data_IF_509524895640
#
_entry.id   IF_509524895640
#
_cell.length_a   1.000
_cell.length_b   1.000
_cell.length_c   1.000
_cell.angle_alpha   90.00
_cell.angle_beta   90.00
_cell.angle_gamma   90.00
#
_symmetry.space_group_name_H-M   'P 1'
#
loop_
_entity.id
_entity.type
_entity.pdbx_description
1 polymer ?
#
# COMPACT_ATOMS: atom_id res chain seq x y z
N UNK A 1 15.20 8.86 9.66
CA UNK A 1 14.29 9.15 10.24
C UNK A 1 14.71 8.50 11.35
N UNK A 2 14.27 9.75 12.42
CA UNK A 2 14.48 9.56 13.83
C UNK A 2 13.98 8.67 14.37
N UNK A 3 14.51 7.69 15.74
CA UNK A 3 13.70 6.33 15.89
C UNK A 3 12.26 6.68 16.98
N UNK A 4 12.49 8.39 17.19
CA UNK A 4 10.97 8.87 17.77
C UNK A 4 10.22 8.89 17.08
N UNK A 5 10.09 9.14 15.75
CA UNK A 5 9.80 9.70 14.61
C UNK A 5 8.74 7.51 14.29
N UNK A 6 9.93 6.90 14.18
CA UNK A 6 9.40 5.10 13.95
C UNK A 6 8.36 5.27 15.25
N UNK A 7 8.95 5.28 16.33
CA UNK A 7 7.99 5.09 17.38
C UNK A 7 6.48 5.80 17.55
N UNK A 8 6.28 6.76 17.38
CA UNK A 8 5.25 7.65 17.17
C UNK A 8 3.79 7.14 15.89
N UNK A 9 4.98 6.63 14.98
CA UNK A 9 3.92 6.50 13.96
C UNK A 9 3.92 4.63 13.88
N UNK A 10 4.55 3.99 14.66
CA UNK A 10 4.19 1.99 14.16
C UNK A 10 3.99 2.27 16.28
N UNK A 11 3.71 2.42 16.60
CA UNK A 11 3.48 2.43 18.41
C UNK A 11 2.34 1.53 18.80
N UNK A 12 1.67 1.00 17.69
CA UNK A 12 0.67 0.19 17.69
C UNK A 12 1.24 -1.38 17.42
N UNK A 13 2.35 -1.37 16.54
CA UNK A 13 2.99 -2.48 15.91
C UNK A 13 4.21 -2.66 16.74
N UNK A 14 4.72 -1.68 17.41
CA UNK A 14 5.95 -2.06 18.62
C UNK A 14 5.34 -2.45 20.01
N UNK A 15 4.63 -1.89 20.58
CA UNK A 15 3.67 -2.20 21.76
C UNK A 15 2.89 -3.81 21.70
N UNK A 16 2.63 -3.96 20.48
CA UNK A 16 2.24 -5.26 20.08
C UNK A 16 3.76 -6.36 20.12
N UNK A 17 4.40 -5.91 19.40
CA UNK A 17 5.64 -6.41 19.28
C UNK A 17 6.27 -7.34 20.21
N UNK A 18 6.66 -5.85 21.29
CA UNK A 18 6.66 -6.23 22.62
C UNK A 18 6.03 -7.49 23.36
N UNK A 19 4.44 -6.89 23.09
CA UNK A 19 3.51 -8.40 24.07
C UNK A 19 3.84 -9.79 23.20
N UNK A 20 4.35 -9.83 21.91
CA UNK A 20 4.63 -11.15 21.35
C UNK A 20 5.72 -11.68 21.99
N UNK A 21 6.97 -10.56 21.81
CA UNK A 21 8.62 -11.01 22.73
C UNK A 21 7.96 -11.39 24.05
N UNK A 22 7.55 -11.04 24.41
CA UNK A 22 7.61 -11.28 26.13
C UNK A 22 6.78 -12.67 26.45
N UNK A 23 5.39 -12.26 26.16
CA UNK A 23 4.73 -14.12 25.89
C UNK A 23 5.45 -14.91 25.27
N UNK A 24 6.60 -14.98 24.64
CA UNK A 24 7.07 -16.16 23.28
C UNK A 24 8.19 -16.40 24.62
N UNK A 25 9.00 -15.10 24.94
CA UNK A 25 10.04 -15.04 26.21
C UNK A 25 9.83 -15.86 26.84
N UNK A 26 8.37 -15.06 28.01
CA UNK A 26 8.14 -16.06 28.90
C UNK A 26 7.67 -17.44 28.57
N UNK A 27 6.92 -18.10 28.16
CA UNK A 27 6.47 -19.58 27.34
C UNK A 27 8.15 -20.52 27.52
N UNK A 28 8.84 -19.60 26.45
CA UNK A 28 10.12 -20.34 26.41
C UNK A 28 11.27 -20.39 27.93
N UNK A 29 10.96 -19.97 28.56
CA UNK A 29 11.84 -19.42 30.02
C UNK A 29 11.17 -20.43 30.70
N UNK A 30 9.88 -20.41 30.85
CA UNK A 30 8.90 -20.98 31.78
C UNK A 30 8.57 -22.41 31.38
N UNK A 31 8.74 -23.13 30.28
CA UNK A 31 9.05 -24.79 29.51
C UNK A 31 10.24 -24.84 30.23
N UNK A 32 11.44 -24.06 30.38
CA UNK A 32 12.55 -24.57 30.52
C UNK A 32 12.98 -24.81 32.30
N UNK A 33 11.58 -24.51 33.22
CA UNK A 33 11.49 -24.79 34.31
C UNK A 33 11.25 -25.89 34.88
N UNK A 34 11.04 -26.93 34.12
CA UNK A 34 10.35 -28.45 34.02
C UNK A 34 11.96 -29.41 34.37
N UNK A 35 13.37 -29.13 33.16
CA UNK A 35 13.70 -30.34 33.31
C UNK A 35 15.40 -29.71 33.35
N UNK A 36 16.06 -29.69 34.55
CA UNK A 36 17.17 -28.96 35.46
C UNK A 36 17.94 -30.53 35.18
N UNK A 37 18.84 -30.90 34.96
CA UNK A 37 19.70 -32.28 34.99
C UNK A 37 20.79 -31.98 35.40
N UNK A 38 21.84 -32.89 36.37
CA UNK A 38 22.41 -32.86 36.64
C UNK A 38 23.95 -33.48 36.18
N UNK A 39 25.16 -33.62 35.34
CA UNK A 39 26.55 -34.07 35.43
C UNK A 39 27.66 -33.83 34.73
N UNK A 40 28.68 -34.07 34.57
CA UNK A 40 29.52 -33.20 34.08
C UNK A 40 30.83 -33.82 33.02
N UNK A 41 31.34 -32.88 32.38
CA UNK A 41 32.80 -33.14 31.94
C UNK A 41 33.59 -32.38 30.58
N UNK A 42 32.73 -31.98 29.45
CA UNK A 42 33.02 -31.18 28.34
C UNK A 42 31.94 -29.88 27.93
N UNK A 43 32.08 -29.23 29.05
CA UNK A 43 31.46 -28.02 28.63
C UNK A 43 32.25 -26.89 27.64
N UNK A 44 33.34 -27.02 27.46
CA UNK A 44 33.92 -25.62 27.05
C UNK A 44 34.58 -26.00 25.17
N UNK A 45 34.88 -27.19 24.83
CA UNK A 45 34.77 -27.66 23.14
C UNK A 45 33.34 -27.53 22.45
N UNK A 46 32.07 -27.75 23.15
CA UNK A 46 31.07 -27.63 22.50
C UNK A 46 30.41 -26.19 22.39
N UNK A 47 31.18 -25.33 23.35
CA UNK A 47 30.55 -23.61 23.09
C UNK A 47 30.82 -23.10 21.57
N UNK A 48 32.00 -23.42 21.24
CA UNK A 48 32.40 -22.79 19.76
C UNK A 48 31.85 -23.03 18.82
N UNK A 49 31.31 -24.93 18.73
CA UNK A 49 30.47 -25.38 17.42
C UNK A 49 29.04 -25.04 17.56
N UNK A 50 28.57 -24.70 19.05
CA UNK A 50 27.32 -24.48 19.08
C UNK A 50 27.37 -22.82 18.89
N UNK A 51 28.28 -22.08 18.44
CA UNK A 51 27.92 -20.46 18.24
C UNK A 51 27.71 -20.56 16.67
N UNK A 52 28.82 -21.24 15.64
CA UNK A 52 28.63 -21.52 14.21
C UNK A 52 27.79 -21.87 13.77
N UNK A 53 27.20 -22.94 14.14
CA UNK A 53 25.60 -23.59 13.77
C UNK A 53 24.89 -22.92 14.58
N UNK A 54 24.27 -22.00 15.62
CA UNK A 54 23.58 -20.84 15.76
C UNK A 54 23.28 -19.86 15.06
N UNK A 55 24.71 -19.49 14.08
CA UNK A 55 24.59 -18.38 13.24
C UNK A 55 24.27 -19.10 12.08
N UNK A 56 24.67 -19.83 11.15
CA UNK A 56 23.67 -20.46 10.25
C UNK A 56 22.26 -20.43 10.62
N UNK A 57 21.56 -20.73 11.50
CA UNK A 57 20.45 -20.84 11.75
C UNK A 57 19.87 -19.65 11.76
N UNK A 58 20.21 -18.55 12.55
CA UNK A 58 19.97 -17.12 12.50
C UNK A 58 20.14 -16.60 11.09
N UNK A 59 21.11 -16.70 10.16
CA UNK A 59 21.04 -16.82 8.79
C UNK A 59 19.98 -16.89 7.87
N UNK A 60 19.42 -18.42 8.19
CA UNK A 60 18.51 -19.00 7.98
C UNK A 60 16.81 -18.14 8.21
N UNK A 61 16.78 -18.07 9.87
CA UNK A 61 16.04 -17.51 10.07
C UNK A 61 15.66 -15.76 9.27
N UNK A 62 16.66 -15.36 9.32
CA UNK A 62 16.65 -14.00 8.66
C UNK A 62 16.10 -14.19 7.25
N UNK A 63 16.67 -15.38 6.31
CA UNK A 63 15.91 -15.50 5.14
C UNK A 63 14.64 -15.49 4.70
N UNK A 64 14.41 -16.04 6.03
CA UNK A 64 12.93 -16.79 5.98
C UNK A 64 12.02 -15.72 6.70
N UNK A 65 12.39 -14.87 7.46
CA UNK A 65 11.90 -13.46 7.83
C UNK A 65 11.69 -12.70 6.54
N UNK A 66 12.67 -12.57 5.45
CA UNK A 66 12.11 -11.69 4.40
C UNK A 66 11.65 -12.02 3.60
N UNK A 67 11.36 -13.96 3.54
CA UNK A 67 10.37 -13.87 2.95
C UNK A 67 8.76 -14.00 3.49
N UNK A 68 9.05 -14.00 4.47
CA UNK A 68 7.72 -14.28 5.50
C UNK A 68 7.11 -11.96 5.16
N UNK A 69 8.22 -11.52 4.76
CA UNK A 69 7.94 -10.21 4.87
C UNK A 69 7.28 -10.15 3.19
N UNK A 70 7.44 -10.64 2.27
CA UNK A 70 6.90 -10.35 1.30
C UNK A 70 5.66 -11.12 1.02
N UNK A 71 5.15 -12.20 1.59
CA UNK A 71 4.29 -12.78 1.46
C UNK A 71 3.48 -13.94 3.25
N UNK A 72 3.34 -13.13 4.34
CA UNK A 72 3.32 -14.24 5.45
C UNK A 72 1.89 -14.93 4.97
N UNK A 73 1.29 -15.07 4.67
CA UNK A 73 0.02 -16.57 4.79
C UNK A 73 0.47 -17.66 3.85
N UNK A 74 1.76 -17.40 2.63
CA UNK A 74 2.12 -17.79 1.61
C UNK A 74 3.25 -18.75 2.41
N UNK A 75 4.17 -17.81 3.22
CA UNK A 75 5.68 -18.84 3.91
C UNK A 75 5.03 -19.51 4.82
N UNK A 76 3.55 -19.28 5.36
CA UNK A 76 3.54 -20.01 6.26
C UNK A 76 3.05 -21.41 5.93
N UNK A 77 2.48 -21.39 4.94
CA UNK A 77 1.74 -22.24 4.21
C UNK A 77 3.13 -22.98 3.67
N UNK A 78 4.20 -22.84 2.61
CA UNK A 78 5.37 -23.39 2.86
C UNK A 78 5.87 -23.97 3.98
N UNK A 79 6.39 -23.47 4.99
CA UNK A 79 6.87 -24.06 6.26
C UNK A 79 6.28 -25.13 6.28
N UNK A 80 4.76 -24.94 6.36
CA UNK A 80 3.96 -26.03 7.23
C UNK A 80 4.39 -27.53 6.10
N UNK A 81 3.74 -27.19 4.58
CA UNK A 81 4.49 -28.42 3.29
C UNK A 81 5.59 -28.54 3.97
N UNK A 82 7.10 -27.37 4.26
CA UNK A 82 8.23 -28.03 4.17
C UNK A 82 8.67 -29.08 4.90
N UNK A 83 7.79 -28.60 6.71
CA UNK A 83 7.94 -29.62 7.77
C UNK A 83 7.24 -30.56 7.57
N UNK A 84 6.01 -30.98 6.92
CA UNK A 84 5.28 -32.13 6.91
C UNK A 84 6.30 -32.97 6.15
N UNK A 85 7.16 -32.50 5.02
CA UNK A 85 7.90 -33.56 3.98
C UNK A 85 9.62 -33.71 4.63
N UNK A 86 9.57 -32.79 6.07
CA UNK A 86 10.79 -33.27 6.79
C UNK A 86 10.60 -34.62 7.97
N UNK A 87 9.27 -34.52 8.05
CA UNK A 87 8.42 -35.62 8.99
C UNK A 87 7.82 -36.30 8.09
N UNK A 88 7.99 -36.60 6.79
CA UNK A 88 7.67 -37.46 5.78
C UNK A 88 7.71 -39.29 6.10
N UNK A 89 8.53 -39.39 6.99
CA UNK A 89 8.62 -40.75 7.88
C UNK A 89 7.36 -41.44 8.75
N UNK A 90 6.71 -40.30 9.69
CA UNK A 90 6.21 -40.54 10.87
C UNK A 90 4.66 -40.14 10.10
N UNK A 91 4.07 -38.87 9.09
CA UNK A 91 3.11 -39.20 8.53
C UNK A 91 2.89 -39.39 7.31
N UNK A 92 3.64 -40.19 6.55
CA UNK A 92 3.51 -40.97 5.34
C UNK A 92 4.33 -42.02 4.88
N UNK A 93 4.48 -43.41 5.94
CA UNK A 93 6.04 -44.58 5.97
C UNK A 93 5.60 -45.02 5.18
N UNK A 94 4.79 -44.93 3.93
CA UNK A 94 4.50 -46.04 2.60
C UNK A 94 4.87 -45.52 1.65
N UNK A 95 5.01 -43.78 1.45
CA UNK A 95 5.95 -43.18 0.71
C UNK A 95 7.54 -42.53 0.41
N UNK A 96 7.70 -43.78 -0.22
CA UNK A 96 9.46 -43.68 -0.09
C UNK A 96 10.16 -42.55 -0.63
N UNK A 97 9.52 -41.84 -1.65
CA UNK A 97 9.82 -40.96 -2.46
C UNK A 97 9.98 -39.62 -1.56
N UNK A 98 9.02 -39.73 -1.03
CA UNK A 98 8.96 -38.30 0.36
C UNK A 98 9.29 -38.25 1.35
N UNK A 99 9.42 -39.59 1.75
CA UNK A 99 10.52 -40.16 2.61
C UNK A 99 12.23 -39.73 2.49
N UNK A 100 13.02 -39.68 1.06
CA UNK A 100 13.98 -39.19 0.64
C UNK A 100 14.24 -37.58 0.63
N UNK A 101 13.10 -37.15 0.38
CA UNK A 101 12.57 -35.44 -0.01
C UNK A 101 12.89 -34.94 1.24
N UNK A 102 12.63 -35.95 2.93
CA UNK A 102 12.59 -35.07 3.88
C UNK A 102 14.08 -35.48 4.37
N UNK A 103 14.61 -36.40 3.97
CA UNK A 103 16.27 -37.01 4.06
C UNK A 103 17.02 -35.42 3.28
N UNK A 104 16.80 -35.15 2.55
CA UNK A 104 17.74 -33.88 1.52
C UNK A 104 17.19 -32.83 2.06
N UNK A 105 15.98 -32.26 2.51
CA UNK A 105 15.83 -31.14 3.27
C UNK A 105 16.52 -31.36 5.07
N UNK A 106 16.31 -32.29 5.69
CA UNK A 106 17.38 -32.40 6.92
C UNK A 106 18.73 -32.01 6.45
N UNK A 107 19.23 -32.56 5.30
CA UNK A 107 20.62 -32.28 5.17
C UNK A 107 20.90 -30.58 4.80
N UNK A 108 19.77 -29.76 4.67
CA UNK A 108 20.12 -27.92 4.95
C UNK A 108 19.79 -27.65 5.81
N UNK A 109 20.89 -27.16 6.24
CA UNK A 109 21.23 -26.50 8.04
C UNK A 109 20.05 -25.38 8.56
N UNK A 110 19.54 -24.28 6.74
CA UNK A 110 18.88 -23.45 6.69
C UNK A 110 17.37 -24.08 7.11
N UNK A 111 17.39 -24.99 6.75
CA UNK A 111 16.05 -25.24 6.60
C UNK A 111 15.37 -26.62 8.07
N UNK A 112 16.47 -27.53 8.63
CA UNK A 112 16.32 -27.91 9.54
C UNK A 112 15.71 -28.00 10.74
N UNK A 113 15.26 -26.95 10.79
CA UNK A 113 14.48 -26.29 12.11
C UNK A 113 13.08 -26.29 11.69
N UNK A 114 12.21 -26.65 10.66
CA UNK A 114 11.25 -26.18 10.31
C UNK A 114 10.42 -27.32 10.62
N UNK A 115 10.50 -28.58 10.77
CA UNK A 115 10.45 -29.91 11.21
C UNK A 115 9.74 -29.61 12.88
N UNK A 116 10.24 -28.71 13.47
CA UNK A 116 9.86 -28.70 15.29
C UNK A 116 9.18 -27.57 15.19
N UNK A 117 8.34 -26.96 14.42
CA UNK A 117 7.42 -26.40 13.88
C UNK A 117 5.84 -27.34 14.30
N UNK A 118 5.08 -26.00 15.60
CA UNK A 118 3.54 -27.33 15.63
C UNK A 118 2.81 -27.26 14.50
N UNK A 119 3.17 -26.24 13.20
CA UNK A 119 2.19 -26.26 12.08
C UNK A 119 3.29 -27.11 10.97
N UNK A 120 4.08 -27.85 11.30
CA UNK A 120 4.46 -28.97 10.19
C UNK A 120 4.12 -30.27 10.37
N UNK A 121 2.67 -30.24 10.10
CA UNK A 121 1.92 -30.89 9.74
C UNK A 121 1.05 -32.01 8.67
N UNK A 122 0.66 -32.29 8.22
CA UNK A 122 -0.60 -32.55 7.21
C UNK A 122 -1.80 -31.82 7.12
N UNK A 123 -2.17 -31.47 8.02
CA UNK A 123 -3.76 -31.00 8.67
C UNK A 123 -3.38 -29.12 8.21
N UNK A 124 -2.71 -28.87 8.79
CA UNK A 124 -1.96 -27.50 8.99
C UNK A 124 -1.48 -26.88 7.53
N UNK A 125 -1.01 -28.05 6.57
CA UNK A 125 -0.19 -27.80 5.62
C UNK A 125 -1.66 -27.25 4.47
N UNK A 126 -2.61 -28.42 4.83
CA UNK A 126 -3.30 -28.16 3.79
C UNK A 126 -4.66 -26.83 3.97
N UNK A 127 -4.58 -26.88 5.26
CA UNK A 127 -5.68 -25.43 6.02
C UNK A 127 -5.26 -24.43 5.50
N UNK A 128 -3.70 -23.86 5.67
CA UNK A 128 -2.68 -22.66 5.26
C UNK A 128 -2.43 -22.61 3.83
N UNK A 129 -2.41 -23.82 3.16
CA UNK A 129 -2.66 -23.84 1.81
C UNK A 129 -3.53 -23.15 1.21
N UNK A 130 -4.84 -23.72 1.70
CA UNK A 130 -6.63 -22.97 1.19
C UNK A 130 -6.26 -21.33 1.87
N UNK A 131 -5.61 -21.01 2.72
CA UNK A 131 -6.13 -20.20 3.65
C UNK A 131 -5.02 -19.26 2.30
N UNK A 132 -3.88 -19.16 1.89
CA UNK A 132 -2.63 -18.43 1.34
C UNK A 132 -3.10 -18.19 0.10
N UNK A 133 -4.18 -19.50 -0.79
CA UNK A 133 -4.89 -19.42 -2.16
C UNK A 133 -6.08 -18.38 -1.96
N UNK A 134 -6.99 -18.32 -0.84
CA UNK A 134 -7.89 -17.40 -0.15
C UNK A 134 -7.29 -16.08 -0.60
N UNK A 135 -6.19 -15.70 0.40
CA UNK A 135 -5.78 -14.66 0.37
C UNK A 135 -5.42 -13.73 -0.81
N UNK A 136 -4.94 -14.90 -1.77
CA UNK A 136 -4.19 -14.39 -3.34
C UNK A 136 -5.53 -13.88 -3.98
N UNK A 137 -6.29 -14.96 -3.91
CA UNK A 137 -7.71 -14.36 -4.55
C UNK A 137 -8.56 -12.75 -4.35
N UNK A 138 -8.35 -12.78 -2.88
CA UNK A 138 -8.49 -11.28 -2.10
C UNK A 138 -8.04 -10.39 -2.67
N UNK A 139 -6.57 -10.44 -3.12
CA UNK A 139 -5.51 -9.44 -3.37
C UNK A 139 -5.86 -8.88 -4.34
N UNK A 140 -5.86 -10.02 -5.19
CA UNK A 140 -6.21 -9.93 -6.54
C UNK A 140 -7.33 -8.70 -7.57
N UNK A 141 -8.37 -8.31 -6.47
CA UNK A 141 -9.15 -7.59 -6.62
C UNK A 141 -8.90 -6.27 -5.95
N UNK A 142 -9.45 -5.30 -7.14
CA UNK A 142 -9.32 -3.90 -5.95
C UNK A 142 -10.04 -3.46 -4.76
N UNK A 143 -11.43 -3.56 -5.37
CA UNK A 143 -11.97 -3.28 -4.07
C UNK A 143 -11.83 -3.93 -2.61
N UNK A 144 -11.99 -5.35 -3.05
CA UNK A 144 -11.07 -6.49 -1.85
C UNK A 144 -10.18 -6.31 -0.95
N UNK A 145 -9.31 -5.87 -1.80
CA UNK A 145 -7.96 -5.24 -1.41
C UNK A 145 -8.19 -4.14 -0.27
N UNK A 146 -8.72 -2.80 -0.73
CA UNK A 146 -9.37 -1.97 -0.25
C UNK A 146 -9.52 -2.40 1.27
N UNK A 147 -10.59 -3.15 0.98
CA UNK A 147 -11.41 -3.91 1.87
C UNK A 147 -10.56 -4.53 3.80
N UNK A 148 -9.80 -5.39 2.21
CA UNK A 148 -8.66 -6.23 3.27
C UNK A 148 -8.01 -5.97 3.75
N UNK A 149 -7.27 -4.40 3.60
CA UNK A 149 -6.27 -3.29 4.09
C UNK A 149 -6.51 -2.93 6.07
N UNK A 150 -7.86 -2.40 6.00
CA UNK A 150 -8.54 -2.94 7.41
C UNK A 150 -9.15 -3.87 8.18
N UNK A 151 -8.76 -4.72 7.73
CA UNK A 151 -9.52 -6.07 8.21
C UNK A 151 -8.15 -7.65 7.91
N UNK A 152 -8.00 -8.01 7.37
CA UNK A 152 -7.24 -9.00 6.82
C UNK A 152 -6.23 -8.93 6.95
N UNK A 153 -5.45 -7.74 6.02
CA UNK A 153 -4.14 -7.45 6.52
C UNK A 153 -3.39 -7.21 7.51
N UNK A 154 -4.37 -6.71 8.87
CA UNK A 154 -3.61 -6.39 9.96
C UNK A 154 -3.25 -8.02 10.54
N UNK A 155 -4.46 -8.72 10.33
CA UNK A 155 -4.04 -10.06 11.06
C UNK A 155 -3.00 -11.02 10.13
N UNK A 156 -2.92 -10.98 9.07
CA UNK A 156 -1.89 -11.37 8.47
C UNK A 156 -0.37 -10.74 8.87
N UNK A 157 -0.35 -9.38 8.73
CA UNK A 157 0.39 -8.61 9.80
C UNK A 157 0.82 -9.46 10.66
N UNK A 158 -0.05 -9.66 11.91
CA UNK A 158 0.30 -10.42 13.15
C UNK A 158 0.70 -11.47 13.19
N UNK A 159 0.27 -12.15 12.25
CA UNK A 159 1.11 -13.43 11.82
C UNK A 159 2.49 -13.69 11.11
N UNK A 160 2.56 -12.90 10.57
CA UNK A 160 4.03 -12.91 10.28
C UNK A 160 5.19 -12.76 11.14
N UNK A 161 4.22 -11.32 11.85
CA UNK A 161 5.49 -10.90 13.31
C UNK A 161 5.37 -12.08 13.96
N UNK A 162 4.54 -12.86 14.35
CA UNK A 162 4.34 -13.89 15.82
C UNK A 162 5.69 -15.18 15.12
N UNK A 163 5.75 -15.50 13.61
CA UNK A 163 6.02 -16.07 13.13
C UNK A 163 7.70 -15.56 13.28
N UNK A 164 7.94 -14.88 12.79
CA UNK A 164 9.26 -14.53 12.75
C UNK A 164 9.91 -14.11 14.20
N UNK A 165 9.07 -14.12 15.54
CA UNK A 165 9.53 -14.00 16.49
C UNK A 165 9.86 -15.24 16.99
N UNK A 166 9.07 -16.17 16.56
CA UNK A 166 9.13 -17.47 16.64
C UNK A 166 10.43 -18.28 16.54
N UNK A 167 10.04 -18.02 15.13
CA UNK A 167 11.92 -18.41 14.35
C UNK A 167 12.78 -18.10 14.95
N UNK A 168 13.05 -16.81 15.52
CA UNK A 168 13.85 -16.21 15.61
C UNK A 168 14.44 -16.73 17.40
N UNK A 169 13.38 -17.36 17.83
CA UNK A 169 13.27 -17.76 19.44
C UNK A 169 13.61 -19.26 19.64
N UNK A 170 13.20 -19.98 18.07
CA UNK A 170 13.48 -21.20 18.33
C UNK A 170 14.94 -22.23 18.84
N UNK A 171 16.09 -21.38 18.52
CA UNK A 171 17.32 -21.81 18.95
C UNK A 171 17.27 -22.03 20.03
N UNK A 172 16.83 -21.32 21.22
CA UNK A 172 16.64 -20.73 22.54
C UNK A 172 15.45 -21.81 22.79
N UNK A 173 14.36 -22.15 22.24
CA UNK A 173 13.32 -23.67 22.91
C UNK A 173 14.16 -25.31 22.39
N UNK A 174 14.61 -25.27 21.43
CA UNK A 174 15.42 -26.21 21.48
C UNK A 174 16.84 -26.81 22.23
N UNK A 175 17.21 -25.60 22.63
CA UNK A 175 18.48 -25.89 23.47
C UNK A 175 17.95 -26.16 25.17
N UNK A 176 18.75 -27.13 25.40
CA UNK A 176 18.34 -27.15 26.75
C UNK A 176 19.91 -27.17 27.86
N UNK A 177 19.21 -26.37 28.88
CA UNK A 177 20.75 -26.31 30.11
C UNK A 177 20.91 -27.59 30.81
N UNK A 178 22.18 -27.98 30.19
CA UNK A 178 22.05 -29.52 31.30
C UNK A 178 24.08 -29.29 31.11
N UNK A 179 24.51 -29.59 32.67
CA UNK A 179 25.58 -30.50 32.74
C UNK A 179 24.94 -31.18 32.24
N UNK A 180 25.72 -32.00 31.34
CA UNK A 180 25.84 -33.68 30.61
C UNK A 180 24.44 -34.46 30.76
N UNK A 181 24.16 -34.52 29.65
CA UNK A 181 24.11 -36.14 29.04
C UNK A 181 23.15 -36.39 27.95
N UNK A 182 23.27 -37.52 27.16
CA UNK A 182 23.26 -37.56 25.43
C UNK A 182 21.72 -37.99 25.47
N UNK A 183 20.85 -37.19 25.02
CA UNK A 183 19.35 -37.28 24.04
C UNK A 183 19.62 -37.45 22.86
N UNK A 184 19.26 -37.35 21.82
CA UNK A 184 20.20 -37.31 20.69
C UNK A 184 19.22 -36.75 19.59
N UNK A 185 18.32 -35.85 20.27
CA UNK A 185 17.78 -34.78 19.48
C UNK A 185 17.58 -33.12 19.91
N UNK A 186 18.74 -33.34 21.56
CA UNK A 186 18.65 -31.85 21.83
C UNK A 186 20.09 -31.60 22.18
N UNK A 187 20.25 -29.91 21.96
CA UNK A 187 21.67 -29.44 21.99
C UNK A 187 21.97 -29.10 23.35
N UNK A 188 23.13 -29.63 24.87
CA UNK A 188 23.07 -29.21 25.97
C UNK A 188 23.72 -28.20 25.87
N UNK A 189 23.78 -27.23 26.87
CA UNK A 189 24.63 -26.45 26.98
C UNK A 189 24.72 -25.31 28.47
N UNK A 190 26.08 -25.02 28.49
CA UNK A 190 26.19 -24.18 29.84
C UNK A 190 25.40 -23.35 30.46
N UNK A 191 25.21 -22.94 31.48
CA UNK A 191 24.42 -21.32 32.05
C UNK A 191 24.69 -20.47 31.31
N UNK A 192 25.94 -20.05 30.98
CA UNK A 192 26.80 -19.00 31.02
C UNK A 192 26.33 -19.39 28.98
N UNK A 193 26.53 -19.96 28.18
CA UNK A 193 26.13 -20.22 26.11
C UNK A 193 24.76 -20.06 26.72
N UNK A 194 24.20 -20.54 27.71
CA UNK A 194 22.43 -20.10 27.52
C UNK A 194 22.15 -18.60 27.62
N UNK A 195 22.63 -18.46 28.60
CA UNK A 195 22.61 -16.92 28.90
C UNK A 195 23.05 -16.03 27.42
N UNK A 196 24.26 -15.92 27.19
CA UNK A 196 24.80 -15.92 25.53
C UNK A 196 23.41 -15.38 24.77
N UNK A 197 23.18 -17.09 24.42
CA UNK A 197 22.70 -17.68 23.17
C UNK A 197 21.08 -16.71 23.59
N UNK A 198 20.49 -16.93 24.77
CA UNK A 198 19.05 -15.90 24.88
C UNK A 198 18.74 -13.96 24.58
N UNK A 199 19.93 -13.80 24.78
CA UNK A 199 20.66 -12.18 24.56
C UNK A 199 20.87 -11.68 22.97
N UNK A 200 21.57 -13.41 22.48
CA UNK A 200 21.65 -13.32 20.79
C UNK A 200 20.39 -13.78 20.34
N UNK A 201 19.16 -14.47 20.79
CA UNK A 201 17.76 -14.71 20.35
C UNK A 201 17.08 -13.39 20.09
N UNK A 202 17.02 -12.41 21.86
CA UNK A 202 16.12 -11.38 21.68
C UNK A 202 16.78 -10.39 20.86
N UNK A 203 18.47 -10.26 20.67
CA UNK A 203 18.59 -9.28 19.76
C UNK A 203 18.09 -9.28 18.25
N UNK A 204 18.44 -10.74 17.85
CA UNK A 204 17.19 -11.52 16.37
C UNK A 204 16.57 -11.02 16.43
N UNK A 205 15.47 -11.52 17.64
CA UNK A 205 14.18 -11.06 17.23
C UNK A 205 13.80 -9.68 17.51
N UNK A 206 14.49 -9.07 17.38
CA UNK A 206 14.24 -7.22 17.25
C UNK A 206 14.65 -7.12 15.77
N UNK A 207 15.98 -7.34 15.44
CA UNK A 207 16.80 -6.94 14.20
C UNK A 207 15.49 -7.65 13.18
N UNK A 208 15.36 -8.80 13.11
CA UNK A 208 14.25 -9.73 12.31
C UNK A 208 13.01 -8.50 12.39
N UNK A 209 11.97 -8.49 13.10
CA UNK A 209 11.16 -7.73 13.21
C UNK A 209 11.07 -6.25 13.13
N UNK A 210 11.94 -5.99 13.02
CA UNK A 210 12.28 -4.26 12.16
C UNK A 210 12.78 -4.72 10.63
N UNK A 211 12.92 -5.64 10.37
CA UNK A 211 13.21 -5.71 9.43
C UNK A 211 11.98 -6.09 8.42
N UNK A 212 10.85 -7.15 9.34
CA UNK A 212 9.62 -7.32 8.68
C UNK A 212 9.08 -6.21 8.66
N UNK A 213 9.03 -5.50 9.81
CA UNK A 213 7.87 -3.94 9.77
C UNK A 213 8.41 -3.19 8.34
N UNK A 214 9.93 -3.55 8.20
CA UNK A 214 9.90 -2.26 6.95
C UNK A 214 9.80 -2.67 5.50
N UNK A 215 9.84 -4.46 5.23
CA UNK A 215 9.54 -5.09 4.26
C UNK A 215 8.42 -4.86 3.74
N UNK A 216 7.87 -5.61 5.07
CA UNK A 216 6.00 -5.38 4.62
C UNK A 216 5.75 -4.55 4.36
N UNK A 217 5.47 -3.33 5.48
CA UNK A 217 5.31 -2.10 5.10
C UNK A 217 5.39 -1.52 3.07
N UNK A 218 6.27 -2.02 2.69
CA UNK A 218 7.06 -1.86 1.38
C UNK A 218 5.68 -2.42 0.17
N UNK A 219 5.67 -3.91 0.47
CA UNK A 219 5.25 -4.58 0.04
C UNK A 219 3.33 -4.00 -0.22
N UNK A 220 3.67 -3.99 1.19
CA UNK A 220 1.96 -3.59 1.63
C UNK A 220 1.48 -2.02 0.56
N UNK A 221 2.79 -1.40 0.63
CA UNK A 221 2.64 -0.05 0.45
C UNK A 221 2.01 -0.23 -1.15
N UNK A 222 3.15 -0.64 -1.94
CA UNK A 222 3.19 -1.02 -3.61
C UNK A 222 1.90 -1.75 -3.84
N UNK A 223 1.33 -2.99 -3.23
CA UNK A 223 -0.07 -3.63 -3.69
C UNK A 223 -1.04 -2.58 -3.28
N UNK A 224 -0.98 -1.38 -2.26
CA UNK A 224 -2.37 -0.34 -2.01
C UNK A 224 -2.10 0.59 -3.66
N UNK A 225 -0.14 1.17 -3.86
CA UNK A 225 -0.55 1.47 -5.00
C UNK A 225 -1.07 1.08 -6.14
N UNK A 226 -0.59 -0.41 -6.50
CA UNK A 226 -1.28 -0.72 -7.32
C UNK A 226 -2.83 -0.88 -7.33
N UNK A 227 -3.68 -1.41 -6.10
CA UNK A 227 -5.19 -0.97 -6.01
C UNK A 227 -5.73 0.39 -6.41
N UNK A 228 -5.44 1.31 -6.14
CA UNK A 228 -5.53 2.55 -6.47
C UNK A 228 -5.40 2.92 -8.07
N UNK A 229 -4.38 2.71 -8.47
CA UNK A 229 -4.31 2.94 -10.05
C UNK A 229 -5.35 2.80 -10.79
N UNK A 230 -6.00 3.47 -11.98
CA UNK A 230 -6.98 3.25 -12.61
C UNK A 230 -6.80 2.03 -13.85
N UNK A 231 -5.46 0.95 -13.94
CA UNK A 231 -5.72 0.21 -14.66
C UNK A 231 -6.13 -0.80 -14.69
N UNK A 232 -6.76 -1.50 -15.27
CA UNK A 232 -7.59 -3.03 -14.98
C UNK A 232 -6.85 -3.82 -15.20
N UNK A 233 -6.87 -4.49 -14.10
CA UNK A 233 -6.04 -5.97 -13.43
C UNK A 233 -4.41 -5.34 -13.33
N UNK A 234 -3.93 -4.40 -12.64
CA UNK A 234 -2.70 -3.78 -12.00
C UNK A 234 -2.82 -4.51 -10.66
N UNK A 235 -3.94 -5.19 -10.39
CA UNK A 235 -3.62 -6.18 -8.59
C UNK A 235 -2.98 -7.31 -9.48
N UNK A 236 -3.65 -8.17 -9.87
CA UNK A 236 -3.58 -9.22 -10.43
C UNK A 236 -1.93 -9.45 -10.66
N UNK A 237 -1.17 -8.46 -11.69
CA UNK A 237 -0.28 -8.01 -11.61
C UNK A 237 0.84 -8.52 -10.87
N UNK A 238 0.38 -7.41 -9.60
CA UNK A 238 1.04 -7.03 -8.53
C UNK A 238 1.03 -8.30 -7.96
N UNK A 239 0.23 -9.04 -7.55
CA UNK A 239 -0.33 -9.97 -6.39
C UNK A 239 0.54 -11.49 -7.14
N UNK A 240 0.65 -11.30 -9.06
CA UNK A 240 1.83 -12.59 -9.52
C UNK A 240 3.01 -11.95 -9.47
N UNK A 241 3.47 -11.28 -9.49
CA UNK A 241 5.19 -10.20 -9.39
C UNK A 241 5.74 -10.71 -7.63
N UNK A 242 5.10 -10.37 -6.85
CA UNK A 242 4.76 -10.71 -5.53
C UNK A 242 5.04 -12.44 -5.33
N UNK A 243 4.17 -12.77 -6.09
CA UNK A 243 4.02 -14.74 -5.86
C UNK A 243 5.05 -14.81 -6.38
N UNK A 244 5.82 -14.55 -7.54
CA UNK A 244 6.95 -15.12 -8.55
C UNK A 244 8.20 -14.86 -7.59
N UNK A 245 8.23 -13.69 -7.01
CA UNK A 245 9.39 -13.41 -6.01
C UNK A 245 9.16 -14.36 -4.82
N UNK A 246 8.31 -14.34 -4.23
CA UNK A 246 8.19 -15.44 -2.93
C UNK A 246 8.57 -16.76 -3.42
N UNK A 247 7.97 -17.10 -4.43
CA UNK A 247 9.08 -18.61 -4.74
C UNK A 247 10.00 -18.46 -5.01
N UNK A 248 10.61 -17.77 -5.66
CA UNK A 248 12.03 -17.61 -5.85
C UNK A 248 12.95 -17.81 -4.89
N UNK A 249 12.10 -16.80 -3.83
CA UNK A 249 13.09 -16.36 -2.42
C UNK A 249 12.74 -17.87 -1.72
N UNK A 250 11.95 -18.62 -2.04
CA UNK A 250 11.46 -19.85 -1.56
C UNK A 250 12.92 -20.99 -2.23
N UNK A 251 12.77 -20.71 -3.42
CA UNK A 251 13.46 -22.04 -4.06
C UNK A 251 15.37 -21.63 -3.79
N UNK A 252 15.57 -20.25 -3.77
CA UNK A 252 16.55 -20.18 -3.36
C UNK A 252 17.42 -20.62 -1.85
N UNK A 253 15.65 -20.59 -0.83
CA UNK A 253 16.47 -21.24 0.55
C UNK A 253 16.61 -22.47 0.47
N UNK A 254 16.26 -23.33 -0.45
CA UNK A 254 16.54 -24.83 -0.39
C UNK A 254 17.76 -24.90 -1.24
N UNK A 255 17.74 -24.44 -2.67
CA UNK A 255 18.56 -24.46 -3.79
C UNK A 255 20.33 -24.14 -3.25
N UNK A 256 19.98 -22.90 -2.83
CA UNK A 256 21.20 -21.91 -2.60
C UNK A 256 21.09 -20.70 -1.65
N UNK A 257 21.43 -21.53 -0.31
CA UNK A 257 20.87 -21.03 1.20
C UNK A 257 21.89 -19.82 0.54
N UNK A 258 23.57 -19.73 0.82
CA UNK A 258 24.47 -18.31 1.08
C UNK A 258 23.11 -17.58 0.06
N UNK A 259 23.18 -17.72 -1.05
CA UNK A 259 22.60 -16.52 -2.38
C UNK A 259 21.47 -15.79 -1.99
N UNK A 260 20.79 -16.76 -0.96
CA UNK A 260 19.31 -16.38 -0.24
C UNK A 260 19.71 -14.92 0.90
N UNK A 261 20.75 -15.64 1.58
CA UNK A 261 21.21 -14.50 2.37
C UNK A 261 21.57 -12.99 2.36
N UNK A 262 22.56 -13.72 0.47
CA UNK A 262 22.68 -11.99 0.19
C UNK A 262 21.99 -11.51 -0.19
N UNK A 263 20.64 -12.14 -0.98
CA UNK A 263 19.47 -11.46 -2.11
C UNK A 263 18.68 -10.82 -0.56
N UNK A 264 18.58 -11.27 0.93
CA UNK A 264 18.24 -10.89 1.95
C UNK A 264 18.70 -9.88 2.11
N UNK A 265 19.26 -9.44 1.95
CA UNK A 265 20.45 -8.54 2.50
C UNK A 265 19.75 -7.45 1.90
N UNK A 266 20.16 -7.34 0.17
CA UNK A 266 20.14 -6.64 -0.56
C UNK A 266 18.64 -6.24 -0.56
N UNK A 267 17.22 -6.78 -0.75
CA UNK A 267 15.72 -6.72 0.06
C UNK A 267 15.92 -5.81 1.10
N UNK A 268 16.61 -5.94 2.35
CA UNK A 268 16.63 -5.30 3.30
C UNK A 268 17.00 -3.62 2.99
N UNK A 269 18.10 -3.73 2.61
CA UNK A 269 19.04 -2.42 2.17
C UNK A 269 17.43 -1.58 1.51
N UNK A 270 17.42 -2.31 0.57
CA UNK A 270 16.04 -1.71 -0.57
C UNK A 270 15.05 -1.36 0.46
N UNK A 271 14.48 -2.43 1.13
CA UNK A 271 12.95 -1.78 2.07
C UNK A 271 13.35 -0.52 2.85
N UNK A 272 14.07 -0.54 3.72
CA UNK A 272 14.91 0.77 4.39
C UNK A 272 14.77 1.93 3.94
N UNK A 273 15.31 1.67 2.10
CA UNK A 273 15.24 2.89 1.80
C UNK A 273 14.02 3.36 1.53
N UNK A 274 12.97 2.36 0.88
CA UNK A 274 11.94 3.04 0.36
C UNK A 274 11.08 2.85 1.27
N UNK A 275 11.22 2.48 2.48
CA UNK A 275 10.23 2.74 4.05
C UNK A 275 9.65 4.37 3.79
N UNK A 276 10.42 5.10 3.98
CA UNK A 276 9.94 6.32 4.23
C UNK A 276 9.49 7.08 3.24
N UNK A 277 9.47 6.67 2.17
CA UNK A 277 8.83 7.22 0.75
C UNK A 277 7.21 6.53 0.48
N UNK A 278 7.83 5.21 0.53
CA UNK A 278 6.27 4.44 0.32
C UNK A 278 5.09 4.07 1.39
N UNK A 279 5.84 4.54 2.76
CA UNK A 279 5.01 4.95 3.83
C UNK A 279 4.21 6.14 4.01
N UNK A 280 4.68 7.07 3.12
CA UNK A 280 3.94 8.41 3.41
C UNK A 280 2.78 8.60 2.31
N UNK A 281 3.36 7.97 1.27
CA UNK A 281 2.53 7.25 0.12
C UNK A 281 1.09 6.48 0.18
N UNK A 282 1.83 5.09 1.06
CA UNK A 282 0.62 4.53 1.79
C UNK A 282 -0.60 5.29 2.70
N UNK A 283 -0.03 6.12 3.35
CA UNK A 283 -0.89 6.65 4.61
C UNK A 283 -1.73 7.83 3.18
N UNK A 284 -1.17 9.05 2.44
CA UNK A 284 -1.85 9.03 1.71
C UNK A 284 -3.41 8.43 0.92
N UNK A 285 -2.85 7.46 0.65
CA UNK A 285 -4.13 6.55 -0.49
C UNK A 285 -4.83 5.95 0.72
N UNK A 286 -4.55 5.53 1.81
CA UNK A 286 -5.10 5.30 2.93
C UNK A 286 -6.25 6.42 3.41
N UNK A 287 -6.30 7.29 4.10
CA UNK A 287 -6.85 8.38 3.96
C UNK A 287 -7.77 8.80 3.06
N UNK A 288 -7.62 8.61 1.81
CA UNK A 288 -8.21 8.94 0.82
C UNK A 288 -9.03 7.96 0.16
N UNK A 289 -8.77 6.56 0.22
CA UNK A 289 -9.80 5.71 -0.72
C UNK A 289 -10.07 4.60 0.40
N UNK A 290 -9.40 3.97 1.62
CA UNK A 290 -10.16 3.54 2.35
C UNK A 290 -10.52 3.38 3.27
N UNK A 291 -10.26 4.51 4.52
CA UNK A 291 -11.21 5.15 5.16
C UNK A 291 -12.26 5.77 5.02
N UNK A 292 -12.93 6.79 3.45
CA UNK A 292 -13.90 7.16 3.43
C UNK A 292 -14.93 6.03 3.19
N UNK A 293 -14.62 4.43 2.45
CA UNK A 293 -15.19 3.58 1.86
C UNK A 293 -15.91 2.99 3.23
N UNK A 294 -15.26 2.73 4.13
CA UNK A 294 -15.21 1.85 5.55
C UNK A 294 -16.33 2.84 6.32
N UNK A 295 -16.35 4.18 6.01
CA UNK A 295 -16.75 4.72 6.90
C UNK A 295 -18.57 4.75 5.88
N UNK A 296 -18.51 4.66 4.58
CA UNK A 296 -19.88 4.77 4.02
C UNK A 296 -20.52 3.28 4.07
N UNK A 297 -19.62 1.91 4.49
CA UNK A 297 -19.91 0.51 4.91
C UNK A 297 -20.43 0.37 6.32
N UNK A 298 -19.50 0.96 7.12
CA UNK A 298 -20.51 0.78 8.78
C UNK A 298 -20.54 1.84 9.32
N UNK A 299 -20.78 3.52 9.09
CA UNK A 299 -21.03 4.43 10.03
C UNK A 299 -21.56 5.15 8.40
N UNK A 300 -22.05 5.05 7.73
CA UNK A 300 -22.96 5.93 6.46
C UNK A 300 -23.64 7.31 6.96
N UNK A 301 -24.63 6.80 8.21
CA UNK A 301 -25.29 8.42 8.99
C UNK A 301 -24.40 8.98 10.01
N UNK A 302 -22.93 8.46 10.60
CA UNK A 302 -22.51 9.41 11.50
C UNK A 302 -21.95 10.24 11.12
N UNK A 303 -21.85 11.58 11.97
CA UNK A 303 -21.26 12.94 11.37
C UNK A 303 -19.58 12.58 11.78
N UNK A 304 -18.90 12.86 10.81
CA UNK A 304 -17.44 12.67 10.96
C UNK A 304 -17.13 14.36 11.78
N UNK A 305 -15.99 13.36 12.78
CA UNK A 305 -15.71 14.93 13.30
C UNK A 305 -14.62 15.86 13.10
N UNK A 306 -15.14 17.09 13.29
CA UNK A 306 -14.58 18.50 12.67
C UNK A 306 -13.28 18.12 13.27
N UNK A 307 -12.91 18.23 14.56
CA UNK A 307 -11.46 17.56 15.08
C UNK A 307 -11.13 16.22 14.56
N UNK A 308 -10.38 15.60 14.10
CA UNK A 308 -10.04 14.52 13.89
C UNK A 308 -9.50 14.00 15.03
N UNK A 309 -9.68 12.77 15.14
CA UNK A 309 -9.21 12.40 16.58
C UNK A 309 -7.79 11.78 16.64
N UNK A 310 -6.83 11.90 15.66
CA UNK A 310 -5.52 11.72 15.32
C UNK A 310 -4.85 12.94 14.99
N UNK A 311 -5.08 14.02 15.43
CA UNK A 311 -4.54 15.59 14.98
C UNK A 311 -3.54 15.36 16.31
N UNK A 312 -2.42 15.53 15.50
CA UNK A 312 -1.09 15.38 16.48
C UNK A 312 -1.39 15.98 17.77
N UNK A 313 -0.92 15.39 19.17
CA UNK A 313 -0.66 16.14 20.51
C UNK A 313 -0.54 17.45 20.86
N UNK A 314 1.31 17.98 19.50
CA UNK A 314 0.97 19.10 19.26
C UNK A 314 0.62 20.25 18.60
N UNK A 315 -0.46 19.60 18.12
CA UNK A 315 -1.37 20.35 17.29
C UNK A 315 -2.62 20.55 18.43
N UNK A 316 -2.73 19.54 19.17
CA UNK A 316 -4.31 19.97 20.21
C UNK A 316 -3.44 20.94 21.38
N UNK A 317 -1.95 21.05 21.69
CA UNK A 317 -1.31 22.01 22.91
C UNK A 317 -1.16 23.62 22.06
N UNK A 318 -1.04 23.72 20.74
CA UNK A 318 -0.82 25.07 19.74
C UNK A 318 -2.42 25.76 19.49
N UNK A 319 -3.26 24.76 19.28
CA UNK A 319 -4.79 25.16 18.80
C UNK A 319 -5.84 23.96 19.62
N UNK A 320 -5.84 24.54 21.36
CA UNK A 320 -6.58 24.10 22.33
C UNK A 320 -7.77 24.36 22.30
N UNK A 321 -8.77 25.07 21.49
CA UNK A 321 -9.91 25.22 21.28
C UNK A 321 -10.11 25.70 19.52
N UNK A 322 -9.62 24.64 18.89
CA UNK A 322 -9.77 24.21 17.30
C UNK A 322 -11.19 23.82 17.03
N UNK A 323 -11.91 24.48 16.73
CA UNK A 323 -13.40 23.67 15.99
C UNK A 323 -12.88 22.83 14.61
N UNK A 324 -12.26 22.83 14.02
CA UNK A 324 -11.64 22.28 12.67
C UNK A 324 -10.33 22.31 12.57
N UNK A 325 -9.64 20.58 12.37
CA UNK A 325 -8.88 20.12 12.34
C UNK A 325 -8.92 18.80 11.59
N UNK A 326 -8.75 19.11 10.26
CA UNK A 326 -8.83 17.80 9.01
C UNK A 326 -7.61 17.65 8.56
N UNK A 327 -7.54 16.45 8.23
CA UNK A 327 -6.18 16.48 7.33
C UNK A 327 -6.72 16.66 6.08
N UNK A 328 -5.30 16.95 5.28
CA UNK A 328 -5.43 17.73 4.02
C UNK A 328 -4.16 17.38 3.14
N UNK A 329 -4.34 16.57 1.96
CA UNK A 329 -3.43 16.20 0.97
C UNK A 329 -3.38 17.13 -0.21
N UNK A 330 -1.98 18.01 -0.30
CA UNK A 330 -1.79 18.86 -1.69
C UNK A 330 -1.48 17.33 -3.04
N UNK A 331 -2.27 18.37 -4.04
CA UNK A 331 -1.74 17.71 -5.45
C UNK A 331 -1.01 17.84 -6.29
N UNK A 332 -0.70 19.71 -6.17
CA UNK A 332 0.60 19.98 -6.64
C UNK A 332 1.59 20.85 -5.89
N UNK A 333 2.43 21.22 -6.58
CA UNK A 333 3.50 22.66 -5.55
C UNK A 333 3.26 23.63 -4.95
N UNK A 334 2.75 23.84 -4.45
CA UNK A 334 1.91 25.18 -3.71
C UNK A 334 3.04 25.75 -2.95
N UNK A 335 3.87 27.02 -2.82
CA UNK A 335 5.20 27.57 -2.02
C UNK A 335 5.63 26.56 -1.42
N UNK A 336 5.53 26.28 -0.42
CA UNK A 336 6.72 25.41 0.43
C UNK A 336 6.27 24.17 0.84
N UNK A 337 5.12 23.70 -0.05
CA UNK A 337 4.35 22.63 0.31
C UNK A 337 4.47 21.83 -0.99
N UNK A 338 4.99 20.58 -0.12
CA UNK A 338 5.61 19.43 -1.37
C UNK A 338 4.37 19.06 -1.91
N UNK A 339 4.28 18.25 -3.32
CA UNK A 339 3.55 17.08 -3.69
C UNK A 339 3.08 15.62 -2.57
N UNK A 340 2.21 15.41 -2.50
CA UNK A 340 1.42 14.68 -1.40
C UNK A 340 1.33 14.76 -0.19
N UNK A 341 1.85 15.58 0.43
CA UNK A 341 2.48 16.50 1.37
C UNK A 341 1.04 16.33 2.58
N UNK A 342 1.04 15.45 3.48
CA UNK A 342 -0.26 15.82 4.76
C UNK A 342 -0.01 16.86 5.01
N UNK A 343 -0.54 17.65 5.57
CA UNK A 343 -1.08 18.52 6.44
C UNK A 343 -2.16 18.74 6.70
N UNK A 344 -2.45 19.97 7.49
CA UNK A 344 -4.31 20.17 8.65
C UNK A 344 -4.43 21.24 8.26
N UNK A 345 -5.69 21.26 7.90
CA UNK A 345 -6.15 22.68 7.67
C UNK A 345 -6.82 22.83 8.97
N UNK A 346 -7.03 23.81 9.84
CA UNK A 346 -7.14 24.13 10.97
C UNK A 346 -7.67 25.43 10.87
N UNK A 347 -9.06 25.92 12.11
CA UNK A 347 -9.31 26.97 12.25
C UNK A 347 -8.39 27.69 12.95
N UNK A 348 -7.92 28.88 12.89
CA UNK A 348 -7.36 29.65 14.03
C UNK A 348 -8.58 31.18 14.15
N UNK A 349 -8.35 31.80 14.76
CA UNK A 349 -9.09 33.06 14.92
C UNK A 349 -10.33 33.00 13.95
N UNK A 350 -11.17 32.11 13.75
CA UNK A 350 -11.92 32.27 12.70
C UNK A 350 -11.44 32.21 11.28
N UNK A 351 -10.48 32.30 10.55
CA UNK A 351 -9.67 32.04 9.96
C UNK A 351 -9.50 30.60 9.30
N UNK A 352 -9.37 30.27 8.05
CA UNK A 352 -8.69 28.76 8.13
C UNK A 352 -7.53 29.07 7.51
N UNK A 353 -6.41 27.91 8.30
CA UNK A 353 -4.77 27.84 7.85
C UNK A 353 -4.39 26.79 7.73
N UNK A 354 -3.62 26.04 6.16
CA UNK A 354 -2.75 25.02 6.14
C UNK A 354 -1.62 25.06 7.33
N UNK A 355 -1.54 24.28 7.91
CA UNK A 355 -1.13 23.66 8.66
C UNK A 355 0.11 22.50 8.75
N UNK A 356 1.47 22.89 8.91
CA UNK A 356 2.52 21.55 8.67
C UNK A 356 3.03 21.29 10.35
N UNK A 357 2.46 20.65 10.61
CA UNK A 357 2.69 19.99 11.98
C UNK A 357 3.58 19.04 12.36
N UNK A 358 5.25 19.03 11.80
CA UNK A 358 6.44 18.17 12.06
C UNK A 358 7.00 18.50 13.08
N UNK A 359 7.31 17.19 13.75
CA UNK A 359 8.14 17.41 14.71
C UNK A 359 9.36 18.10 15.01
N UNK A 360 10.06 18.15 13.46
CA UNK A 360 11.56 18.94 13.94
C UNK A 360 11.50 19.59 12.37
N UNK A 361 10.82 20.42 12.03
CA UNK A 361 10.65 21.29 10.94
C UNK A 361 10.05 22.39 11.88
N UNK A 362 10.72 23.50 11.11
CA UNK A 362 10.16 24.85 11.50
C UNK A 362 8.58 24.54 10.96
N UNK A 363 7.43 25.24 11.53
CA UNK A 363 6.20 25.39 11.96
C UNK A 363 5.85 25.77 10.48
N UNK A 364 5.28 25.80 9.61
CA UNK A 364 4.68 26.73 8.83
C UNK A 364 2.95 26.82 8.58
N UNK A 365 2.41 27.43 8.90
CA UNK A 365 1.31 28.13 9.01
C UNK A 365 0.75 29.19 7.98
N UNK A 366 -0.28 28.75 7.29
CA UNK A 366 -0.44 29.53 5.80
C UNK A 366 -1.98 29.65 5.60
N UNK A 367 -2.38 31.43 5.76
CA UNK A 367 -3.73 31.66 6.05
C UNK A 367 -4.16 30.78 4.50
N UNK A 368 -5.29 30.27 4.17
CA UNK A 368 -5.92 29.57 2.89
C UNK A 368 -6.01 30.51 2.14
N UNK A 369 -6.55 31.48 2.11
CA UNK A 369 -6.75 32.85 1.49
C UNK A 369 -5.06 33.32 0.41
N UNK A 370 -4.04 32.92 1.60
CA UNK A 370 -2.68 33.05 0.79
C UNK A 370 -2.02 32.11 -0.08
N UNK A 371 -2.88 30.85 -0.20
CA UNK A 371 -2.62 29.55 -0.45
C UNK A 371 -1.52 29.59 -1.92
N UNK A 372 -2.67 30.34 -2.94
CA UNK A 372 -2.39 30.43 -4.25
C UNK A 372 -1.55 32.25 -4.56
N UNK A 373 -0.48 31.67 -5.12
CA UNK A 373 0.60 33.29 -5.38
C UNK A 373 -0.08 33.96 -6.31
N UNK A 374 -0.79 33.61 -7.03
CA UNK A 374 -1.97 34.36 -8.27
C UNK A 374 -2.75 34.98 -7.57
N UNK A 375 -3.68 34.66 -5.90
CA UNK A 375 -4.67 35.70 -5.56
C UNK A 375 -5.91 35.03 -5.95
N UNK A 376 -5.71 34.08 -7.39
CA UNK A 376 -7.07 33.83 -7.60
C UNK A 376 -7.98 33.01 -6.57
N UNK A 377 -9.10 33.43 -6.73
CA UNK A 377 -10.23 32.39 -6.27
C UNK A 377 -10.42 30.84 -5.82
N UNK A 378 -10.61 30.72 -4.65
CA UNK A 378 -10.06 28.82 -4.14
C UNK A 378 -11.43 28.73 -4.33
N UNK A 379 -12.29 26.91 -4.41
CA UNK A 379 -13.00 26.58 -4.80
C UNK A 379 -12.90 25.17 -4.32
N UNK A 380 -14.26 24.61 -3.55
CA UNK A 380 -14.35 23.12 -3.01
C UNK A 380 -15.26 22.87 -4.11
N UNK A 381 -14.90 21.39 -4.67
CA UNK A 381 -15.17 20.87 -6.05
C UNK A 381 -15.42 19.33 -5.14
N UNK A 382 -16.75 18.59 -5.18
CA UNK A 382 -17.47 17.61 -4.96
C UNK A 382 -16.64 16.39 -6.18
N UNK A 383 -15.78 15.64 -5.83
CA UNK A 383 -15.35 14.49 -6.88
C UNK A 383 -15.94 13.06 -6.33
N UNK A 384 -15.78 11.91 -7.10
CA UNK A 384 -16.66 10.53 -6.80
C UNK A 384 -15.69 10.06 -5.46
N UNK A 385 -14.49 10.25 -5.72
CA UNK A 385 -13.89 9.92 -4.41
C UNK A 385 -12.73 10.87 -3.58
N UNK A 386 -13.05 11.74 -3.24
CA UNK A 386 -12.79 12.82 -2.64
C UNK A 386 -13.06 14.39 -2.80
N UNK A 387 -13.21 14.94 -1.84
CA UNK A 387 -13.08 16.23 -2.17
C UNK A 387 -12.16 17.30 -2.35
N UNK A 388 -12.37 18.13 -3.22
CA UNK A 388 -10.76 18.98 -3.51
C UNK A 388 -11.27 20.46 -2.94
N UNK A 389 -10.16 21.24 -2.68
CA UNK A 389 -9.86 22.75 -2.81
C UNK A 389 -9.05 23.25 -4.03
N UNK A 390 -9.41 23.62 -5.04
CA UNK A 390 -8.44 24.38 -6.05
C UNK A 390 -8.84 25.24 -6.55
N UNK A 391 -8.06 25.97 -7.44
CA UNK A 391 -8.07 26.98 -8.12
C UNK A 391 -8.73 26.63 -9.53
N UNK A 392 -8.94 27.39 -10.07
CA UNK A 392 -9.60 27.44 -11.11
C UNK A 392 -8.70 26.41 -12.31
N UNK A 393 -7.28 27.38 -12.18
CA UNK A 393 -6.10 26.80 -13.20
C UNK A 393 -5.31 25.63 -12.82
N UNK A 394 -5.77 24.78 -11.35
CA UNK A 394 -5.14 24.15 -10.88
C UNK A 394 -3.97 24.27 -10.61
N UNK A 395 -3.39 25.14 -10.24
CA UNK A 395 -2.28 25.75 -9.58
C UNK A 395 -2.17 24.96 -8.04
N UNK A 396 -3.07 25.44 -7.39
CA UNK A 396 -3.50 24.44 -6.41
C UNK A 396 -4.13 23.94 -6.01
N UNK A 397 -4.00 22.52 -5.85
CA UNK A 397 -5.16 21.26 -5.22
C UNK A 397 -4.95 20.58 -4.27
N UNK A 398 -5.74 20.60 -3.47
CA UNK A 398 -5.51 20.32 -2.12
C UNK A 398 -6.58 19.06 -2.04
N UNK A 399 -6.28 17.91 -1.22
CA UNK A 399 -7.46 16.94 -1.36
C UNK A 399 -7.92 16.49 0.14
N UNK A 400 -9.33 16.32 0.33
CA UNK A 400 -9.88 16.26 1.90
C UNK A 400 -10.52 15.10 1.48
N UNK A 401 -10.33 13.70 2.10
CA UNK A 401 -11.59 12.86 2.30
C UNK A 401 -13.35 13.01 2.43
N UNK A 402 -13.81 11.97 1.54
CA UNK A 402 -15.52 12.54 1.18
C UNK A 402 -15.76 12.12 2.70
N UNK A 403 -15.39 11.60 3.55
CA UNK A 403 -15.48 11.07 4.77
C UNK A 403 -16.32 12.38 5.39
N UNK A 404 -15.89 13.62 5.12
CA UNK A 404 -16.66 14.95 5.36
C UNK A 404 -17.72 15.55 4.66
N UNK A 405 -18.30 14.54 3.40
CA UNK A 405 -19.33 15.73 2.52
C UNK A 405 -20.32 15.76 3.05
N UNK A 406 -21.11 15.07 4.27
CA UNK A 406 -22.45 15.06 5.17
C UNK A 406 -22.13 16.76 5.79
N UNK A 407 -20.96 17.70 5.61
CA UNK A 407 -20.69 18.89 6.79
C UNK A 407 -20.17 19.69 5.28
N UNK A 408 -20.89 19.26 3.96
CA UNK A 408 -20.01 20.26 2.81
C UNK A 408 -20.11 21.89 2.66
N UNK A 409 -21.96 22.45 3.67
CA UNK A 409 -22.02 23.34 3.68
C UNK A 409 -21.74 23.98 4.93
N UNK A 410 -21.17 23.62 5.97
CA UNK A 410 -20.43 24.05 7.09
C UNK A 410 -19.01 24.06 6.60
N UNK A 411 -18.26 23.21 5.56
CA UNK A 411 -17.25 23.63 5.47
C UNK A 411 -16.95 24.75 3.90
N UNK A 412 -17.78 24.59 3.58
CA UNK A 412 -18.14 26.32 2.49
C UNK A 412 -17.97 27.92 3.66
N UNK A 413 -18.87 27.90 4.06
CA UNK A 413 -19.00 28.69 5.59
C UNK A 413 -18.07 28.85 6.14
N UNK A 414 -17.17 27.79 6.56
CA UNK A 414 -16.18 27.92 7.60
C UNK A 414 -14.80 28.54 7.21
N UNK A 415 -14.47 27.72 5.70
CA UNK A 415 -13.27 27.90 4.70
C UNK A 415 -13.55 29.05 4.17
N UNK A 416 -14.60 29.66 3.82
CA UNK A 416 -15.13 30.95 3.04
C UNK A 416 -14.94 30.45 1.51
N UNK A 417 -15.26 29.62 1.11
CA UNK A 417 -15.22 29.15 -0.23
C UNK A 417 -16.49 28.98 -0.99
N UNK A 418 -15.97 29.31 -2.36
CA UNK A 418 -17.54 29.15 -3.02
C UNK A 418 -17.42 27.56 -3.82
N UNK A 419 -18.58 27.08 -4.09
CA UNK A 419 -18.66 25.86 -4.32
C UNK A 419 -18.27 25.85 -6.32
N UNK A 420 -17.29 25.20 -7.03
CA UNK A 420 -16.88 25.62 -8.03
C UNK A 420 -18.12 24.59 -9.37
N UNK A 421 -18.95 23.67 -8.82
CA UNK A 421 -20.23 24.02 -9.45
C UNK A 421 -20.75 24.92 -10.37
N UNK A 422 -20.67 26.83 -9.74
CA UNK A 422 -21.26 27.64 -10.48
C UNK A 422 -20.28 27.93 -11.65
N UNK A 423 -18.58 27.51 -11.50
CA UNK A 423 -17.63 27.52 -12.82
C UNK A 423 -17.82 26.58 -13.09
N UNK A 424 -18.37 25.23 -13.68
CA UNK A 424 -18.47 24.30 -14.02
C UNK A 424 -19.57 24.87 -14.89
N UNK A 425 -21.03 25.46 -13.74
CA UNK A 425 -22.03 26.11 -14.78
C UNK A 425 -21.69 27.18 -15.90
N UNK A 426 -21.24 28.24 -15.67
CA UNK A 426 -20.88 28.86 -16.29
C UNK A 426 -20.08 28.72 -17.75
N UNK A 427 -19.10 27.38 -17.36
CA UNK A 427 -18.16 27.14 -18.47
C UNK A 427 -19.40 26.03 -19.52
N UNK A 428 -20.33 25.79 -18.95
CA UNK A 428 -21.55 24.64 -19.43
C UNK A 428 -22.27 25.65 -20.71
N UNK A 429 -22.57 26.61 -20.11
CA UNK A 429 -23.27 28.08 -20.71
C UNK A 429 -22.68 29.02 -21.82
N UNK A 430 -21.21 28.76 -21.87
CA UNK A 430 -19.65 29.41 -23.12
C UNK A 430 -20.10 28.64 -23.53
N UNK A 431 -19.69 27.30 -23.58
CA UNK A 431 -19.42 26.59 -24.70
C UNK A 431 -21.26 25.90 -25.71
N UNK A 432 -21.76 25.66 -24.79
CA UNK A 432 -23.27 25.61 -25.36
C UNK A 432 -23.62 27.25 -26.62
N UNK A 433 -23.20 28.42 -26.16
CA UNK A 433 -23.10 29.63 -26.98
C UNK A 433 -22.32 29.37 -27.57
N UNK A 434 -21.01 29.20 -27.91
CA UNK A 434 -20.44 29.11 -28.58
C UNK A 434 -20.20 27.70 -29.69
N UNK A 435 -21.09 27.07 -29.26
CA UNK A 435 -21.42 25.90 -30.29
C UNK A 435 -22.61 26.68 -31.03
N UNK A 436 -23.93 27.10 -30.77
CA UNK A 436 -25.05 27.65 -30.89
C UNK A 436 -24.33 28.46 -31.96
N UNK A 437 -23.33 29.75 -31.67
CA UNK A 437 -22.76 30.59 -32.34
C UNK A 437 -21.91 29.86 -33.90
N UNK A 438 -21.47 28.97 -33.28
CA UNK A 438 -20.99 28.19 -35.16
C UNK A 438 -21.79 27.38 -36.35
N UNK A 439 -23.05 26.86 -35.26
CA UNK A 439 -24.29 26.53 -35.85
C UNK A 439 -25.06 27.37 -36.96
N UNK A 440 -24.85 28.75 -36.33
CA UNK A 440 -25.62 29.44 -36.64
C UNK A 440 -24.84 30.08 -38.08
N UNK A 441 -23.44 30.60 -37.89
CA UNK A 441 -22.58 30.44 -38.76
C UNK A 441 -22.48 29.61 -40.01
N UNK A 442 -22.68 28.19 -39.50
CA UNK A 442 -22.64 27.16 -40.81
C UNK A 442 -23.77 27.37 -41.47
N UNK A 443 -25.03 27.82 -40.96
CA UNK A 443 -26.50 28.12 -41.46
C UNK A 443 -26.65 29.47 -41.90
N UNK A 444 -26.01 30.76 -41.80
CA UNK A 444 -25.57 31.66 -42.47
C UNK A 444 -24.94 31.16 -43.73
N UNK A 445 -23.51 30.49 -43.94
CA UNK A 445 -22.78 30.13 -45.24
C UNK A 445 -23.38 29.01 -45.90
N UNK A 446 -24.68 28.28 -45.48
CA UNK A 446 -25.59 27.37 -46.48
C UNK A 446 -26.34 28.43 -47.13
N UNK A 447 -27.33 29.47 -46.49
CA UNK A 447 -28.29 30.33 -47.02
C UNK A 447 -27.52 31.19 -48.04
N UNK A 448 -26.33 31.31 -47.51
CA UNK A 448 -25.33 32.47 -48.50
C UNK A 448 -24.96 31.40 -50.18
N UNK A 449 -24.92 30.44 -50.08
CA UNK A 449 -24.23 29.48 -51.07
C UNK A 449 -25.38 28.85 -51.79
N UNK A 450 -27.11 28.92 -50.95
CA UNK A 450 -27.89 28.56 -51.85
C UNK A 450 -28.22 29.97 -52.60
N UNK A 451 -27.73 30.91 -52.14
CA UNK A 451 -28.49 32.47 -52.91
C UNK A 451 -27.36 32.62 -53.84
N UNK A 452 -26.51 32.40 -53.92
CA UNK A 452 -25.64 32.10 -54.73
C UNK A 452 -25.84 31.40 -55.73
N UNK A 453 -25.64 30.38 -55.81
CA UNK A 453 -26.27 29.29 -56.54
C UNK A 453 -27.78 30.31 -57.50
N UNK A 454 -28.73 30.11 -56.52
CA UNK A 454 -29.58 30.84 -57.57
C UNK A 454 -30.17 31.88 -58.18
N UNK A 455 -28.82 32.45 -57.59
CA UNK A 455 -28.84 34.05 -58.16
C UNK A 455 -27.76 33.68 -59.82
N UNK A 456 -27.03 32.49 -59.60
CA UNK A 456 -26.10 32.01 -61.07
C UNK A 456 -26.96 31.38 -61.67
N UNK A 457 -27.95 30.64 -61.46
CA UNK A 457 -29.28 29.56 -62.26
C UNK A 457 -30.06 31.05 -62.94
N UNK A 458 -30.37 32.11 -62.40
CA UNK A 458 -31.02 33.15 -62.68
C UNK A 458 -30.01 33.76 -63.85
N UNK A 459 -29.09 33.78 -63.82
CA UNK A 459 -28.02 34.88 -64.78
C UNK A 459 -27.90 33.15 -65.88
N UNK A 460 -28.06 32.58 -65.83
CA UNK A 460 -27.95 31.10 -67.08
C UNK A 460 -29.07 31.25 -67.51
N UNK A 461 -30.69 31.24 -66.78
CA UNK A 461 -31.90 31.30 -67.23
C UNK A 461 -31.45 32.48 -68.27
N UNK A 462 -31.33 33.57 -67.93
CA UNK A 462 -31.41 34.92 -68.67
C UNK A 462 -30.71 34.91 -69.95
N UNK A 463 -29.72 34.29 -69.81
CA UNK A 463 -28.81 33.58 -70.83
C UNK A 463 -29.25 33.30 -72.01
N UNK A 464 -30.04 32.27 -71.69
CA UNK A 464 -30.25 31.26 -72.47
C UNK A 464 -31.91 32.01 -73.37
N UNK A 465 -32.82 32.84 -72.34
CA UNK A 465 -33.84 33.34 -73.02
C UNK A 465 -33.35 34.53 -74.14
N UNK A 466 -32.33 35.60 -73.67
CA UNK A 466 -31.46 36.01 -74.67
C UNK A 466 -30.84 35.49 -75.98
N UNK A 467 -30.59 34.52 -76.29
CA UNK A 467 -30.16 33.70 -77.12
C UNK A 467 -31.33 32.88 -77.09
N UNK A 468 -32.46 32.75 -77.42
CA UNK A 468 -33.45 32.49 -78.18
C UNK A 468 -33.78 33.73 -78.81
N UNK A 469 -34.59 34.84 -78.24
CA UNK A 469 -34.89 36.16 -79.03
C UNK A 469 -33.89 36.58 -80.11
N UNK A 470 -32.41 36.09 -80.01
CA UNK A 470 -31.69 36.41 -80.67
C UNK A 470 -31.96 35.48 -82.02
N UNK A 471 -32.72 34.12 -81.51
CA UNK A 471 -32.71 33.44 -82.54
C UNK A 471 -34.12 33.42 -83.49
N UNK A 472 -34.63 33.69 -82.73
CA UNK A 472 -36.53 34.06 -83.03
C UNK A 472 -36.27 35.61 -84.04
N UNK A 473 -35.07 37.21 -83.80
CA UNK A 473 -34.97 37.76 -84.91
C UNK A 473 -34.57 37.70 -86.11
N UNK A 474 -33.83 36.11 -86.24
CA UNK A 474 -33.40 35.83 -87.65
C UNK A 474 -34.02 34.81 -88.07
N UNK A 475 -35.01 34.57 -87.87
CA UNK A 475 -36.31 33.78 -88.24
C UNK A 475 -37.09 34.15 -89.65
N UNK A 476 -37.05 35.37 -89.59
CA UNK A 476 -38.26 36.19 -90.50
C UNK A 476 -37.12 36.97 -91.95
N UNK A 477 -36.10 36.92 -92.11
CA UNK A 477 -35.69 36.83 -93.40
C UNK A 477 -34.38 35.72 -93.90
N UNK A 478 -34.59 35.48 -95.00
CA UNK A 478 -34.08 34.06 -96.02
C UNK A 478 -34.47 32.36 -95.36
N UNK A 479 -35.83 32.02 -96.30
CA UNK A 479 -35.82 31.11 -97.02
C UNK A 479 -35.97 31.31 -98.54
N UNK A 480 -34.73 30.67 -98.86
CA UNK A 480 -35.11 30.49 -100.81
C UNK A 480 -35.08 28.79 -100.97
N UNK A 481 -36.13 28.93 -101.59
CA UNK A 481 -36.97 27.22 -102.32
C UNK A 481 -36.04 26.01 -102.50
N UNK A 482 -36.66 24.90 -102.00
CA UNK A 482 -36.45 23.63 -102.55
C UNK A 482 -36.94 22.89 -102.06
#
# INVERSE_FOLDING_TARGET
MNGKEWYQWNRKQILMFITILTVMITTAVLQFRGSIVHSASDAEIAVNTTLGENLETYAGVFSTTVTASVNPTATLAALSILGMVERAEVYFPEADWLIRAGEFLNGIPIVKTISDLPIANPTAAVILTIVAIAMYVIHSTSASKMFSKATLDNIEQWGGMIVTVGLSLLPLATTQVVAATQDVNIQYVSPFTYAVTLIVAILSAIFTAVVYVCIYGCIDAVELIGAVVPIKGMNVIIETVKGVLHMILILLQIFSPYISVAVSVILMIAGILLFGKLSTLSTYYMYIYVKPLWKKIWHKDEMSPLVHKKFPRRGHKLYPYTELAIPVFSMNRAKKIKKRELLWLVMKDKDPYIVRLKPFRKRMEIPLSELNIHHDTLYMQKTFRFTKIRTEDNQVELIISTEYENQWQRLLDWLKLSDFKLVDEQKRREKEAARSRKEMQRQQKQQAREAAWETQMQRLGIAATETVEAVETVQDDDIPNL
#
